data_IF_032284721061
#
_entry.id   IF_032284721061
#
_cell.length_a   1.000
_cell.length_b   1.000
_cell.length_c   1.000
_cell.angle_alpha   90.00
_cell.angle_beta   90.00
_cell.angle_gamma   90.00
#
_symmetry.space_group_name_H-M   'P 1'
#
loop_
_entity.id
_entity.type
_entity.pdbx_description
1 polymer ?
#
# COMPACT_ATOMS: atom_id res chain seq x y z
N UNK A 1 18.89 23.79 4.58
CA UNK A 1 17.75 24.38 3.36
C UNK A 1 16.44 24.34 3.73
N UNK A 2 15.71 25.28 3.85
CA UNK A 2 14.08 25.42 4.26
C UNK A 2 13.26 23.80 2.75
N UNK A 3 12.96 22.88 3.11
CA UNK A 3 12.23 21.86 2.36
C UNK A 3 11.16 22.45 2.12
N UNK A 4 10.61 22.10 0.62
CA UNK A 4 9.29 22.15 0.25
C UNK A 4 7.98 22.04 1.69
N UNK A 5 7.32 22.95 1.82
CA UNK A 5 6.42 22.42 3.06
C UNK A 5 4.80 22.41 2.96
N UNK A 6 4.67 21.26 3.41
CA UNK A 6 3.38 21.22 3.21
C UNK A 6 2.37 22.47 3.83
N UNK A 7 1.10 22.87 2.95
CA UNK A 7 0.38 24.18 3.53
C UNK A 7 -0.30 24.03 4.58
N UNK A 8 -0.72 24.89 5.24
CA UNK A 8 -1.39 24.83 6.35
C UNK A 8 -2.68 24.97 5.90
N UNK A 9 -3.03 23.88 6.83
CA UNK A 9 -4.89 23.59 6.57
C UNK A 9 -5.36 23.60 7.75
N UNK A 10 -6.57 24.22 8.08
CA UNK A 10 -7.81 24.97 8.86
C UNK A 10 -8.53 23.71 9.09
N UNK A 11 -8.21 23.28 10.63
CA UNK A 11 -8.98 22.02 11.20
C UNK A 11 -9.81 22.44 11.86
N UNK A 12 -10.94 21.56 12.51
CA UNK A 12 -11.82 21.82 13.71
C UNK A 12 -10.68 21.44 14.96
N UNK A 13 -11.25 22.71 15.79
CA UNK A 13 -10.54 22.41 17.40
C UNK A 13 -10.72 21.09 17.65
N UNK A 14 -11.60 20.16 17.59
CA UNK A 14 -11.74 19.01 18.24
C UNK A 14 -10.93 17.56 17.17
N UNK A 15 -10.83 18.09 16.11
CA UNK A 15 -10.23 16.76 15.40
C UNK A 15 -9.10 17.34 15.73
N UNK A 16 -8.39 18.60 16.20
CA UNK A 16 -6.94 18.60 16.47
C UNK A 16 -6.22 17.89 17.48
N UNK A 17 -7.59 18.22 18.84
CA UNK A 17 -7.45 17.77 20.04
C UNK A 17 -7.35 16.15 20.05
N UNK A 18 -8.02 15.63 18.97
CA UNK A 18 -8.52 13.93 18.31
C UNK A 18 -6.92 13.79 17.76
N UNK A 19 -6.21 14.22 17.11
CA UNK A 19 -4.73 13.70 16.27
C UNK A 19 -3.44 13.76 17.64
N UNK A 20 -3.88 14.99 18.54
CA UNK A 20 -2.41 15.50 19.71
C UNK A 20 -3.07 13.88 20.54
N UNK A 21 -3.96 13.59 20.89
CA UNK A 21 -4.11 12.54 22.23
C UNK A 21 -3.89 11.15 21.46
N UNK A 22 -3.46 10.54 20.11
CA UNK A 22 -2.96 9.86 19.24
C UNK A 22 -1.38 9.60 18.96
N UNK A 23 -1.09 10.46 19.19
CA UNK A 23 0.57 10.83 18.95
C UNK A 23 1.46 9.84 19.59
N UNK A 24 2.59 9.66 19.51
CA UNK A 24 3.43 9.13 19.97
C UNK A 24 4.54 9.35 21.09
N UNK A 25 5.53 8.60 22.09
CA UNK A 25 5.92 9.25 22.49
C UNK A 25 7.15 10.11 21.84
N UNK A 26 7.29 11.65 22.42
CA UNK A 26 8.41 12.19 21.63
C UNK A 26 7.72 12.97 20.06
N UNK A 27 6.55 12.14 19.57
CA UNK A 27 6.48 12.59 17.90
C UNK A 27 5.76 13.91 18.15
N UNK A 28 5.76 15.04 17.24
CA UNK A 28 5.24 16.46 17.25
C UNK A 28 4.03 15.82 16.22
N UNK A 29 3.45 16.76 16.73
CA UNK A 29 1.96 16.94 15.15
C UNK A 29 2.19 16.48 13.82
N UNK A 30 3.74 18.22 13.20
CA UNK A 30 4.04 18.00 12.07
C UNK A 30 4.98 16.67 11.57
N UNK A 31 5.35 15.38 12.24
CA UNK A 31 5.95 14.59 11.99
C UNK A 31 4.98 13.56 11.74
N UNK A 32 3.93 13.41 12.44
CA UNK A 32 2.58 12.93 12.43
C UNK A 32 1.83 13.08 11.25
N UNK A 33 1.46 14.15 10.72
CA UNK A 33 0.93 14.58 9.27
C UNK A 33 1.76 14.33 8.45
N UNK A 34 3.48 14.74 8.37
CA UNK A 34 4.14 14.10 7.30
C UNK A 34 4.28 13.04 6.98
N UNK A 35 4.09 11.99 8.00
CA UNK A 35 4.22 10.58 7.83
C UNK A 35 2.47 10.62 7.55
N UNK A 36 1.83 10.12 7.47
CA UNK A 36 0.22 10.36 7.04
C UNK A 36 0.13 10.82 5.84
N UNK A 37 0.85 11.78 5.22
CA UNK A 37 0.43 12.73 3.92
C UNK A 37 1.44 11.23 2.93
N UNK A 38 2.73 11.02 3.41
CA UNK A 38 3.89 10.02 2.87
C UNK A 38 3.24 8.75 2.35
N UNK A 39 2.47 8.14 3.72
CA UNK A 39 1.87 7.18 3.50
C UNK A 39 0.37 7.22 2.56
N UNK A 40 -0.40 8.22 2.30
CA UNK A 40 -1.41 8.07 1.43
C UNK A 40 -0.58 8.37 0.03
N UNK A 41 0.36 9.20 -0.19
CA UNK A 41 1.04 9.10 -1.58
C UNK A 41 1.59 8.30 -1.83
N UNK A 42 2.25 7.17 -1.21
CA UNK A 42 2.90 5.90 -1.43
C UNK A 42 1.38 5.04 -1.60
N UNK A 43 0.61 4.84 -1.17
CA UNK A 43 -0.88 4.03 -1.37
C UNK A 43 -1.48 4.48 -2.80
N UNK A 44 -1.58 5.95 -3.14
CA UNK A 44 -2.29 6.47 -4.20
C UNK A 44 -1.16 6.03 -5.54
N UNK A 45 -0.09 6.01 -5.41
CA UNK A 45 0.82 5.26 -6.56
C UNK A 45 0.81 4.06 -6.60
N UNK A 46 1.08 3.35 -5.67
CA UNK A 46 1.13 1.73 -5.59
C UNK A 46 -0.67 1.05 -6.09
N UNK A 47 -1.43 1.81 -5.96
CA UNK A 47 -3.51 1.48 -6.60
C UNK A 47 -2.80 1.76 -7.83
N UNK A 48 -2.54 3.20 -8.52
CA UNK A 48 -2.34 4.06 -9.75
C UNK A 48 -1.50 2.89 -10.86
N UNK A 49 -0.93 2.49 -10.08
CA UNK A 49 0.35 1.10 -10.93
C UNK A 49 -0.15 0.03 -10.95
N UNK A 50 -1.32 -0.52 -10.00
CA UNK A 50 -1.66 -1.82 -10.27
C UNK A 50 -3.14 -1.55 -11.15
N UNK A 51 -3.65 -0.75 -10.78
CA UNK A 51 -4.91 -0.55 -11.89
C UNK A 51 -4.17 -0.68 -13.30
N UNK A 52 -2.90 0.11 -14.13
CA UNK A 52 -2.45 0.34 -15.20
C UNK A 52 -1.80 -0.88 -15.48
N UNK A 53 -1.28 -1.73 -14.92
CA UNK A 53 -0.78 -2.70 -14.74
C UNK A 53 -1.94 -4.04 -15.07
N UNK A 54 -2.78 -3.91 -14.39
CA UNK A 54 -4.20 -4.82 -14.88
C UNK A 54 -5.25 -4.49 -15.89
N UNK A 55 -4.82 -3.01 -16.40
CA UNK A 55 -5.64 -2.90 -17.78
C UNK A 55 -5.19 -3.17 -18.84
N UNK A 56 -3.45 -3.10 -19.00
CA UNK A 56 -2.61 -3.33 -20.08
C UNK A 56 -2.56 -5.04 -19.81
N UNK A 57 -2.53 -5.57 -18.85
CA UNK A 57 -2.68 -7.21 -18.61
C UNK A 57 -3.88 -7.59 -19.71
N UNK A 58 -5.08 -7.19 -19.39
CA UNK A 58 -6.24 -7.23 -20.03
C UNK A 58 -6.29 -6.83 -21.79
N UNK A 59 -5.47 -5.94 -21.62
CA UNK A 59 -5.53 -5.52 -22.98
C UNK A 59 -4.54 -6.41 -24.13
N UNK A 60 -3.58 -7.07 -23.63
CA UNK A 60 -2.70 -8.05 -23.40
C UNK A 60 -3.57 -9.51 -24.25
N UNK A 61 -4.79 -9.72 -22.91
CA UNK A 61 -5.17 -11.03 -22.67
C UNK A 61 -6.09 -10.98 -23.83
N UNK A 62 -6.73 -9.69 -24.06
CA UNK A 62 -8.15 -9.95 -25.15
C UNK A 62 -7.03 -10.05 -26.74
N UNK A 63 -6.33 -9.51 -27.00
CA UNK A 63 -5.39 -9.52 -27.84
C UNK A 63 -4.86 -11.13 -28.51
N UNK A 64 -3.87 -11.61 -27.29
CA UNK A 64 -3.88 -12.81 -27.12
C UNK A 64 -4.82 -13.42 -27.32
N UNK A 65 -6.03 -13.83 -26.36
CA UNK A 65 -6.65 -14.85 -26.23
C UNK A 65 -5.48 -15.84 -25.13
N UNK A 66 -4.90 -15.41 -24.69
CA UNK A 66 -3.99 -16.02 -23.16
C UNK A 66 -4.58 -15.90 -22.33
N UNK A 67 -5.33 -16.62 -22.00
CA UNK A 67 -6.73 -17.00 -20.36
C UNK A 67 -6.70 -17.87 -19.44
N UNK A 68 -6.32 -18.31 -18.44
CA UNK A 68 -6.08 -19.28 -17.60
C UNK A 68 -7.00 -19.84 -16.82
N UNK A 69 -7.94 -20.91 -16.94
CA UNK A 69 -9.09 -21.26 -15.97
C UNK A 69 -8.85 -20.75 -14.61
N UNK A 70 -9.72 -20.34 -14.04
CA UNK A 70 -9.68 -19.61 -12.54
C UNK A 70 -9.65 -20.21 -11.52
N UNK A 71 -10.22 -22.00 -11.78
CA UNK A 71 -9.84 -23.20 -10.81
C UNK A 71 -8.29 -23.08 -10.54
N UNK A 72 -7.42 -23.23 -12.05
CA UNK A 72 -6.44 -23.46 -12.39
C UNK A 72 -5.30 -22.52 -11.80
N UNK A 73 -5.80 -21.22 -11.69
CA UNK A 73 -5.21 -20.02 -11.40
C UNK A 73 -5.07 -19.98 -10.01
N UNK A 74 -6.08 -20.23 -8.99
CA UNK A 74 -6.34 -20.49 -7.78
C UNK A 74 -5.58 -21.41 -7.06
N UNK A 75 -5.54 -22.75 -7.71
CA UNK A 75 -4.75 -23.55 -7.44
C UNK A 75 -3.29 -23.67 -7.19
N UNK A 76 -2.39 -23.05 -8.20
CA UNK A 76 -1.48 -22.07 -8.57
C UNK A 76 -0.71 -21.74 -7.59
N UNK A 77 -1.62 -20.72 -7.35
CA UNK A 77 -1.96 -19.55 -6.13
C UNK A 77 -1.79 -20.26 -4.90
N UNK A 78 -2.36 -21.55 -4.44
CA UNK A 78 -2.42 -21.85 -3.05
C UNK A 78 -0.89 -22.93 -2.92
N UNK A 79 -0.79 -23.53 -3.90
CA UNK A 79 0.54 -24.04 -3.82
C UNK A 79 1.85 -23.14 -4.07
N UNK A 80 2.21 -21.69 -4.32
CA UNK A 80 3.02 -20.70 -4.03
C UNK A 80 3.32 -20.22 -3.03
N UNK A 81 1.35 -20.60 -2.02
CA UNK A 81 1.42 -19.77 -0.35
C UNK A 81 2.11 -21.00 0.11
N UNK A 82 1.36 -22.26 0.08
CA UNK A 82 1.53 -22.93 1.01
C UNK A 82 3.51 -23.52 1.08
N UNK A 83 4.12 -23.14 0.11
CA UNK A 83 5.88 -23.55 -0.56
C UNK A 83 6.06 -22.09 0.29
N UNK A 84 5.21 -21.18 0.13
CA UNK A 84 6.26 -19.88 0.95
C UNK A 84 6.39 -19.87 2.39
N UNK A 85 5.12 -20.38 3.49
CA UNK A 85 5.31 -20.97 4.14
C UNK A 85 5.38 -21.94 4.79
N UNK A 86 6.36 -22.91 4.46
CA UNK A 86 7.01 -23.68 4.58
C UNK A 86 8.61 -23.70 5.22
N UNK A 87 8.81 -22.55 3.60
CA UNK A 87 10.12 -22.08 3.87
C UNK A 87 10.51 -21.09 4.81
N UNK A 88 9.17 -20.28 5.45
CA UNK A 88 8.96 -19.58 6.78
C UNK A 88 9.60 -20.22 7.97
N UNK A 89 8.65 -20.75 8.32
CA UNK A 89 8.57 -21.61 9.13
C UNK A 89 9.46 -22.47 9.20
N UNK A 90 10.85 -23.53 8.38
CA UNK A 90 11.92 -23.61 8.36
C UNK A 90 13.03 -23.06 9.34
N UNK A 91 13.19 -24.04 10.17
CA UNK A 91 14.43 -23.37 11.28
C UNK A 91 15.78 -22.95 10.25
N UNK A 92 15.89 -21.36 10.54
CA UNK A 92 17.07 -20.53 9.92
C UNK A 92 18.56 -21.72 10.62
N UNK A 93 19.40 -22.30 10.04
CA UNK A 93 20.12 -22.75 10.17
C UNK A 93 21.27 -22.01 10.57
#
# INVERSE_FOLDING_TARGET
MKTATIPSVRVEPEFRDEVEQVLGEGESLSQFVEAAVRACVSQRKSQAEFVARGMKSLADARRGGDYVDAGEMVHRLKAKLDSAKKLRDAPRR
#
